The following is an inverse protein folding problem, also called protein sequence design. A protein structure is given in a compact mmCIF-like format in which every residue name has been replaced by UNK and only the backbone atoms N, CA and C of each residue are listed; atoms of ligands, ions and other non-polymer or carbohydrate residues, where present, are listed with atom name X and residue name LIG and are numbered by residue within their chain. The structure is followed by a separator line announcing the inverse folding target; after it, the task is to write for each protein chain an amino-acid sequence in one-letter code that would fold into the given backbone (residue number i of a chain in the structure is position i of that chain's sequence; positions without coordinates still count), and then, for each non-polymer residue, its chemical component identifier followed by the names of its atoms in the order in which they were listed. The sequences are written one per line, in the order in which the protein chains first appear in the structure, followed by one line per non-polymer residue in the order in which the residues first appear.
data_IF_421949883931
#
_entry.id   IF_421949883931
#
_cell.length_a   1.000
_cell.length_b   1.000
_cell.length_c   1.000
_cell.angle_alpha   90.00
_cell.angle_beta   90.00
_cell.angle_gamma   90.00
#
_symmetry.space_group_name_H-M   'P 1'
#
loop_
_entity.id
_entity.type
_entity.pdbx_description
1 polymer ?
#
# COMPACT_ATOMS: atom_id res chain seq x y z
N UNK A 1 -8.11 0.40 -6.84
CA UNK A 1 -7.48 -0.99 -7.84
C UNK A 1 -6.31 -1.43 -7.42
N UNK A 2 -5.37 -0.17 -7.57
CA UNK A 2 -4.14 -0.57 -7.96
C UNK A 2 -3.28 -0.89 -6.78
N UNK A 3 -3.49 -1.16 -5.92
CA UNK A 3 -2.92 -1.56 -4.35
C UNK A 3 -3.48 -2.59 -4.30
N UNK A 4 -4.26 -3.49 -4.57
CA UNK A 4 -4.94 -4.65 -5.05
C UNK A 4 -4.62 -5.55 -5.75
N UNK A 5 -4.35 -4.89 -7.21
CA UNK A 5 -3.03 -5.79 -8.64
C UNK A 5 -2.35 -5.87 -8.04
N UNK A 6 -1.12 -4.80 -7.22
CA UNK A 6 0.27 -5.35 -6.81
C UNK A 6 0.22 -6.42 -5.88
N UNK A 7 -1.06 -6.69 -4.69
CA UNK A 7 -0.77 -7.50 -3.62
C UNK A 7 -1.44 -8.63 -4.44
N UNK A 8 -2.31 -8.91 -5.82
CA UNK A 8 -2.60 -9.89 -6.44
C UNK A 8 -1.39 -10.71 -7.21
N UNK A 9 -0.51 -9.39 -7.40
CA UNK A 9 0.40 -9.80 -8.33
C UNK A 9 1.62 -10.51 -7.45
N UNK A 10 1.89 -9.86 -6.75
CA UNK A 10 2.88 -10.58 -5.44
C UNK A 10 2.59 -11.98 -4.47
N UNK A 11 1.33 -11.71 -4.00
CA UNK A 11 0.84 -12.86 -3.83
C UNK A 11 0.58 -14.05 -4.72
N UNK A 12 0.29 -14.16 -5.95
CA UNK A 12 -0.38 -14.54 -7.13
C UNK A 12 -1.58 -15.78 -6.59
N UNK A 13 -2.31 -15.04 -5.71
CA UNK A 13 -3.26 -15.47 -5.12
C UNK A 13 -4.61 -14.02 -5.16
N UNK A 14 -5.83 -14.84 -4.23
CA UNK A 14 -6.81 -13.99 -4.41
C UNK A 14 -5.94 -13.32 -3.76
N UNK A 15 -6.25 -11.70 -2.97
CA UNK A 15 -5.75 -10.96 -1.93
C UNK A 15 -7.27 -10.08 -1.51
N UNK A 16 -7.32 -9.34 -0.22
CA UNK A 16 -8.19 -8.41 0.57
C UNK A 16 -7.65 -7.84 1.24
N UNK A 17 -8.26 -6.58 0.98
CA UNK A 17 -8.55 -5.37 1.82
C UNK A 17 -8.52 -5.56 3.06
N UNK A 18 -7.44 -5.40 4.38
CA UNK A 18 -8.00 -5.38 5.75
C UNK A 18 -7.51 -3.90 6.31
N UNK A 19 -6.46 -3.31 6.10
CA UNK A 19 -7.11 -1.75 6.17
C UNK A 19 -6.30 -0.69 5.34
N UNK A 20 -6.96 0.42 5.56
CA UNK A 20 -6.27 1.53 4.95
C UNK A 20 -5.27 2.26 6.60
N UNK A 21 -4.53 2.23 6.38
CA UNK A 21 -3.93 2.87 7.41
C UNK A 21 -3.87 4.25 7.72
N UNK A 22 -3.04 5.04 6.37
CA UNK A 22 -3.36 6.35 6.37
C UNK A 22 -3.67 6.69 5.04
N UNK A 23 -4.44 7.88 5.03
CA UNK A 23 -4.89 8.24 3.05
C UNK A 23 -4.62 9.84 3.60
N UNK A 24 -3.59 10.96 3.01
CA UNK A 24 -3.09 11.41 3.26
C UNK A 24 -3.34 12.65 1.89
N UNK A 25 -4.28 13.76 1.57
CA UNK A 25 -4.89 14.38 0.96
C UNK A 25 -3.06 15.90 0.92
N UNK A 26 -2.30 15.54 0.26
CA UNK A 26 -1.35 16.80 0.71
C UNK A 26 -2.03 18.26 -0.49
N UNK A 27 -2.08 17.83 -1.82
CA UNK A 27 -2.62 19.05 -2.39
C UNK A 27 -3.51 18.53 -3.67
N UNK A 28 -4.54 19.85 -3.95
CA UNK A 28 -6.26 19.02 -4.80
C UNK A 28 -6.05 18.40 -6.06
N UNK A 29 -6.44 17.98 -6.60
CA UNK A 29 -6.45 17.22 -8.07
C UNK A 29 -8.18 18.13 -8.27
N UNK A 30 -7.46 19.21 -9.83
CA UNK A 30 -8.36 19.97 -10.53
C UNK A 30 -8.94 18.85 -11.86
N UNK A 31 -10.32 19.35 -12.23
CA UNK A 31 -11.04 18.98 -13.13
C UNK A 31 -10.01 19.10 -14.58
N UNK A 32 -9.13 18.25 -15.29
CA UNK A 32 -8.61 18.29 -16.42
C UNK A 32 -7.09 17.57 -16.27
N UNK A 33 -6.96 17.25 -15.33
CA UNK A 33 -5.69 16.93 -14.61
C UNK A 33 -5.61 15.10 -14.90
N UNK A 34 -4.89 14.94 -15.48
CA UNK A 34 -4.64 13.22 -15.64
C UNK A 34 -4.11 12.80 -14.56
N UNK A 35 -4.74 11.76 -13.68
CA UNK A 35 -4.51 11.23 -12.43
C UNK A 35 -3.48 9.90 -12.65
N UNK A 36 -1.90 10.11 -12.04
CA UNK A 36 -1.10 8.62 -12.02
C UNK A 36 -1.51 8.23 -10.45
N UNK A 37 -2.02 6.70 -10.59
CA UNK A 37 -1.87 6.35 -9.54
C UNK A 37 -0.63 5.24 -9.54
N UNK A 38 0.84 5.46 -8.77
CA UNK A 38 2.17 4.70 -8.25
C UNK A 38 1.87 3.79 -7.40
N UNK A 39 1.64 2.36 -7.04
CA UNK A 39 1.61 1.52 -5.89
C UNK A 39 3.21 0.60 -5.76
N UNK A 40 3.74 0.46 -4.46
CA UNK A 40 4.86 -0.63 -4.22
C UNK A 40 4.23 -1.42 -3.38
N UNK A 41 5.06 -2.58 -3.06
CA UNK A 41 4.30 -3.53 -1.70
C UNK A 41 5.84 -2.57 -1.08
N UNK A 42 5.92 -2.21 0.79
CA UNK A 42 7.14 -1.58 1.05
C UNK A 42 6.85 -2.50 2.54
N UNK A 43 6.47 -3.41 2.07
CA UNK A 43 6.39 -4.48 4.02
C UNK A 43 5.69 -5.81 3.83
N UNK A 44 6.01 -6.80 3.53
CA UNK A 44 5.50 -7.76 3.76
C UNK A 44 5.74 -9.04 4.89
N UNK A 45 4.62 -9.09 6.33
CA UNK A 45 4.56 -10.32 7.28
C UNK A 45 4.94 -11.64 6.54
N UNK A 46 3.78 -12.31 7.01
CA UNK A 46 3.37 -13.61 6.61
C UNK A 46 2.68 -14.11 6.06
N UNK A 47 1.24 -13.59 6.08
CA UNK A 47 0.22 -13.50 5.00
C UNK A 47 -0.30 -12.36 4.58
N UNK A 48 0.14 -10.73 5.23
CA UNK A 48 -0.06 -9.56 5.00
C UNK A 48 0.86 -8.93 4.39
N UNK A 49 0.43 -7.72 3.50
CA UNK A 49 1.60 -7.02 2.62
C UNK A 49 0.94 -5.70 2.49
N UNK A 50 1.64 -5.03 3.12
CA UNK A 50 1.49 -3.58 3.37
C UNK A 50 1.79 -2.86 1.59
N UNK A 51 0.68 -2.14 1.32
CA UNK A 51 1.42 -1.34 -0.17
C UNK A 51 0.98 0.44 0.19
N UNK A 52 2.02 0.95 -0.50
CA UNK A 52 2.33 2.63 -0.48
C UNK A 52 1.58 3.01 -1.80
N UNK A 53 0.36 3.94 -1.93
CA UNK A 53 0.02 4.11 -3.34
C UNK A 53 0.38 5.89 -3.32
N UNK A 54 1.00 6.44 -3.92
CA UNK A 54 1.67 7.96 -4.83
C UNK A 54 0.65 7.56 -5.85
N UNK A 55 -0.61 8.78 -5.06
CA UNK A 55 -1.74 9.91 -6.23
C UNK A 55 -0.22 11.64 -7.09
N UNK A 56 -0.26 11.02 -7.85
CA UNK A 56 0.65 12.40 -8.65
C UNK A 56 -0.66 12.90 -9.58
N UNK A 57 -1.31 14.39 -9.35
CA UNK A 57 -1.97 14.91 -10.50
C UNK A 57 -1.06 15.69 -11.77
N UNK A 58 -1.15 15.32 -13.08
CA UNK A 58 -0.46 16.35 -14.26
C UNK A 58 -1.50 16.79 -14.84
N UNK A 59 -1.24 18.43 -15.11
CA UNK A 59 -1.33 19.59 -15.66
C UNK A 59 -1.36 18.88 -17.68
N UNK A 60 -2.24 18.32 -18.11
CA UNK A 60 -1.92 17.97 -19.62
C UNK A 60 -1.55 19.39 -20.76
N UNK A 61 -1.78 20.31 -20.47
CA UNK A 61 -1.29 21.43 -21.21
C UNK A 61 -0.07 22.05 -20.49
N UNK A 62 0.09 22.06 -19.42
CA UNK A 62 1.44 22.83 -18.53
C UNK A 62 2.17 21.57 -18.98
N UNK A 63 2.55 20.59 -18.59
CA UNK A 63 3.03 19.42 -18.05
C UNK A 63 3.60 18.73 -16.57
N UNK A 64 2.77 20.28 -15.69
CA UNK A 64 3.28 20.40 -14.29
C UNK A 64 2.88 18.92 -13.75
N UNK A 65 3.45 17.92 -13.01
CA UNK A 65 3.55 17.53 -12.08
C UNK A 65 3.40 17.39 -10.54
N UNK A 66 2.58 17.14 -9.57
CA UNK A 66 2.20 17.62 -8.39
C UNK A 66 1.39 16.30 -7.92
N UNK A 67 2.25 15.77 -6.36
CA UNK A 67 1.91 14.87 -5.84
C UNK A 67 0.77 15.37 -5.00
N UNK A 68 -0.46 14.79 -4.69
CA UNK A 68 -1.75 15.11 -4.61
C UNK A 68 -1.89 14.31 -3.18
N UNK A 69 -1.19 13.37 -3.25
CA UNK A 69 -1.69 12.10 -2.01
C UNK A 69 -0.96 11.33 -1.91
N UNK A 70 -1.09 10.57 -0.64
CA UNK A 70 -0.18 9.27 -0.76
C UNK A 70 -1.22 8.49 0.46
N UNK A 71 -1.39 6.57 0.13
CA UNK A 71 -1.96 5.86 1.30
C UNK A 71 -1.38 4.42 1.40
N UNK A 72 -1.73 4.49 2.57
CA UNK A 72 -0.95 2.88 2.62
C UNK A 72 -1.84 2.41 3.36
N UNK A 73 -1.95 0.96 2.17
CA UNK A 73 -3.38 -0.42 2.51
C UNK A 73 -2.35 -1.51 2.54
N UNK A 74 -3.18 -2.08 3.69
CA UNK A 74 -2.62 -3.67 3.88
C UNK A 74 -3.35 -4.35 3.26
N UNK A 75 -3.24 -5.37 2.66
CA UNK A 75 -3.47 -6.53 2.13
C UNK A 75 -3.58 -7.72 3.16
N UNK A 76 -4.40 -9.04 2.71
CA UNK A 76 -3.94 -10.49 3.34
C UNK A 76 -4.26 -11.63 1.76
N UNK A 77 -3.28 -12.22 1.30
CA UNK A 77 -3.38 -13.36 0.53
C UNK A 77 -4.12 -14.05 0.79
N UNK A 78 -5.09 -15.25 0.19
CA UNK A 78 -5.82 -15.76 0.72
C UNK A 78 -5.15 -17.12 -0.23
N UNK A 79 -5.46 -18.21 0.67
CA UNK A 79 -5.63 -19.39 -0.36
C UNK A 79 -7.15 -20.41 -1.16
N UNK A 80 -7.14 -20.83 -1.52
CA UNK A 80 -8.31 -21.40 -2.49
C UNK A 80 -9.64 -21.57 -1.43
N UNK A 81 -9.64 -21.86 -0.18
CA UNK A 81 -10.33 -21.79 0.67
C UNK A 81 -11.05 -20.16 1.57
N UNK A 82 -10.23 -19.43 1.09
CA UNK A 82 -9.99 -18.21 1.67
C UNK A 82 -9.32 -18.04 2.95
N UNK A 83 -8.74 -19.06 3.49
CA UNK A 83 -7.89 -18.75 4.53
C UNK A 83 -6.88 -17.81 4.17
N UNK A 84 -6.03 -17.24 5.45
CA UNK A 84 -4.62 -16.61 5.36
C UNK A 84 -3.90 -17.36 4.62
N UNK A 85 -2.80 -17.29 3.72
CA UNK A 85 -1.81 -18.21 3.37
C UNK A 85 -0.40 -17.19 3.29
N UNK A 86 0.57 -18.09 3.82
CA UNK A 86 1.72 -17.26 3.52
C UNK A 86 1.93 -16.37 1.83
N UNK A 87 2.29 -15.64 1.89
CA UNK A 87 3.19 -14.66 0.26
C UNK A 87 4.35 -14.56 0.50
N UNK A 88 5.06 -14.44 -0.57
CA UNK A 88 6.60 -14.46 -0.63
C UNK A 88 7.13 -13.29 0.10
N UNK A 89 8.18 -13.26 0.23
CA UNK A 89 8.99 -12.33 0.87
C UNK A 89 9.62 -11.46 -0.22
N UNK A 90 9.71 -9.72 0.44
CA UNK A 90 10.08 -8.92 -0.08
C UNK A 90 11.84 -9.45 -0.31
N UNK A 91 12.38 -9.15 -1.55
CA UNK A 91 14.00 -9.04 -1.63
C UNK A 91 14.35 -7.42 -1.60
N UNK A 92 15.06 -7.10 -0.76
CA UNK A 92 15.31 -5.75 -0.15
C UNK A 92 16.64 -5.90 -0.78
N UNK A 93 16.97 -4.77 -2.03
CA UNK A 93 17.77 -4.74 -3.12
C UNK A 93 18.58 -3.37 -2.81
N UNK A 94 18.06 -2.31 -2.57
CA UNK A 94 17.96 -0.88 -2.22
C UNK A 94 18.32 -0.43 -0.92
N UNK A 95 19.09 0.75 -0.62
CA UNK A 95 19.08 1.19 0.62
C UNK A 95 17.24 1.86 1.21
N UNK A 96 16.65 2.08 0.00
CA UNK A 96 15.29 2.69 0.06
C UNK A 96 14.22 1.73 -0.05
N UNK A 97 14.61 0.05 -0.31
CA UNK A 97 13.57 -0.62 -0.07
C UNK A 97 13.54 -1.18 1.73
N UNK A 98 15.05 -0.81 2.16
CA UNK A 98 15.62 -1.34 3.96
C UNK A 98 14.29 -0.29 4.64
N UNK A 99 14.97 1.00 3.73
CA UNK A 99 14.28 1.74 5.02
C UNK A 99 12.94 1.93 4.43
N UNK A 100 12.25 1.83 3.47
CA UNK A 100 10.42 1.65 3.49
C UNK A 100 10.16 0.43 4.05
N UNK A 101 10.76 -0.94 4.16
CA UNK A 101 10.20 -1.73 5.01
C UNK A 101 10.28 -2.08 6.22
N UNK A 102 11.59 -0.92 6.98
CA UNK A 102 11.25 -1.21 8.89
C UNK A 102 10.23 0.00 8.66
N UNK A 103 10.16 1.06 8.08
CA UNK A 103 9.07 1.95 7.99
C UNK A 103 7.35 1.47 8.12
N UNK A 104 7.17 0.28 7.37
CA UNK A 104 6.30 -0.28 7.06
C UNK A 104 6.09 -1.74 8.31
N UNK A 105 7.08 -2.13 8.49
CA UNK A 105 6.75 -3.10 9.86
C UNK A 105 6.62 -2.29 11.44
N UNK A 106 7.48 -0.74 11.70
CA UNK A 106 6.53 0.06 12.38
C UNK A 106 4.94 0.15 12.74
N UNK A 107 4.78 0.70 11.01
CA UNK A 107 3.22 1.30 10.85
C UNK A 107 2.37 -0.11 11.29
N UNK A 108 2.65 -1.30 10.71
CA UNK A 108 2.34 -2.16 11.07
C UNK A 108 1.84 -2.75 12.41
N UNK A 109 3.13 -2.77 13.44
CA UNK A 109 3.27 -2.79 14.82
C UNK A 109 2.47 -1.64 15.65
N UNK A 110 2.20 -0.55 14.80
CA UNK A 110 1.39 0.59 15.79
C UNK A 110 -0.30 0.38 14.96
N UNK A 111 -0.54 0.08 13.74
CA UNK A 111 -1.56 -0.86 14.09
C UNK A 111 -2.43 -1.60 14.62
N UNK A 112 -1.85 -2.87 15.11
CA UNK A 112 -1.83 -4.02 16.11
C UNK A 112 -2.00 -3.54 17.81
N UNK A 113 -1.10 -2.43 17.72
CA UNK A 113 -0.94 -1.86 19.35
C UNK A 113 -2.67 -1.16 19.55
N UNK A 114 -3.24 -0.80 18.13
CA UNK A 114 -4.47 0.15 18.74
C UNK A 114 -5.58 -0.86 18.63
N UNK A 115 -5.50 -1.96 17.21
CA UNK A 115 -6.31 -2.90 17.22
C UNK A 115 -6.30 -3.43 18.72
N UNK A 116 -5.32 -3.77 19.57
CA UNK A 116 -5.56 -4.36 20.62
C UNK A 116 -6.23 -3.40 21.83
N UNK A 117 -6.11 -1.88 21.67
CA UNK A 117 -6.68 -1.04 22.77
C UNK A 117 -8.03 -1.00 22.21
N UNK A 118 -8.47 -1.02 21.38
CA UNK A 118 -10.39 -1.17 20.58
C UNK A 118 -11.20 -2.29 20.99
N UNK A 119 -10.57 -3.27 21.27
CA UNK A 119 -10.56 -4.82 21.78
C UNK A 119 -11.11 -4.43 23.36
N UNK A 120 -10.56 -3.55 23.79
CA UNK A 120 -10.80 -3.73 25.45
C UNK A 120 -11.84 -2.62 25.74
#
# INVERSE_FOLDING_TARGET
MVAGIVAQRHSQSNAVTVSMDSVNFIKPVFVGNVLKLNARINYVHNSSMEIEVKAEAEDIVTGIKTVTGTAFVTFVGLDKNGKPQHVPKLLLKTDEDRIKFEEGKIRMEERLKLRKKSNV
#
